data_IF_053924703958
#
_entry.id   IF_053924703958
#
_cell.length_a   1.000
_cell.length_b   1.000
_cell.length_c   1.000
_cell.angle_alpha   90.00
_cell.angle_beta   90.00
_cell.angle_gamma   90.00
#
_symmetry.space_group_name_H-M   'P 1'
#
loop_
_entity.id
_entity.type
_entity.pdbx_description
1 polymer ?
#
# COMPACT_ATOMS: atom_id res chain seq x y z
N UNK A 1 47.65 -8.95 -23.25
CA UNK A 1 46.83 -9.92 -22.80
C UNK A 1 47.20 -11.49 -22.76
N UNK A 2 48.01 -11.64 -22.07
CA UNK A 2 48.18 -13.09 -21.32
C UNK A 2 47.02 -14.11 -20.91
N UNK A 3 46.80 -14.71 -21.31
CA UNK A 3 46.18 -16.36 -21.28
C UNK A 3 47.30 -16.89 -20.61
N UNK A 4 47.19 -17.34 -19.86
CA UNK A 4 48.07 -18.36 -18.92
C UNK A 4 46.94 -19.94 -18.55
N UNK A 5 47.06 -20.96 -19.42
CA UNK A 5 46.74 -21.83 -19.45
C UNK A 5 47.45 -23.02 -18.23
N UNK A 6 47.46 -22.94 -16.87
CA UNK A 6 47.56 -24.38 -15.89
C UNK A 6 46.27 -24.78 -15.94
N UNK A 7 46.80 -26.43 -15.83
CA UNK A 7 45.49 -27.23 -15.85
C UNK A 7 45.40 -27.65 -14.37
N UNK A 8 44.32 -27.24 -13.49
CA UNK A 8 44.10 -27.54 -12.35
C UNK A 8 42.91 -27.30 -11.97
N UNK A 9 42.20 -27.80 -11.32
CA UNK A 9 40.84 -28.13 -10.66
C UNK A 9 40.77 -26.80 -9.60
N UNK A 10 39.99 -25.63 -9.86
CA UNK A 10 39.67 -24.11 -9.26
C UNK A 10 40.37 -23.14 -10.04
N UNK A 11 40.96 -22.49 -11.12
CA UNK A 11 41.04 -21.64 -11.81
C UNK A 11 39.78 -20.55 -11.11
N UNK A 12 40.26 -19.78 -9.77
CA UNK A 12 39.46 -18.35 -10.08
C UNK A 12 39.81 -17.69 -10.66
N UNK A 13 39.10 -17.25 -12.00
CA UNK A 13 40.00 -16.54 -12.67
C UNK A 13 39.47 -14.24 -12.49
N UNK A 14 40.21 -13.82 -12.04
CA UNK A 14 39.25 -12.38 -11.44
C UNK A 14 40.22 -11.44 -12.34
N UNK A 15 39.20 -10.99 -13.24
CA UNK A 15 39.45 -10.10 -13.75
C UNK A 15 39.24 -8.10 -12.81
N UNK A 16 40.11 -7.93 -12.79
CA UNK A 16 40.51 -6.36 -12.29
C UNK A 16 40.84 -5.11 -13.05
N UNK A 17 39.41 -4.56 -13.41
CA UNK A 17 39.46 -3.47 -14.18
C UNK A 17 38.42 -2.09 -13.17
N UNK A 18 39.15 -1.13 -13.67
CA UNK A 18 38.65 0.26 -13.13
C UNK A 18 37.13 0.56 -14.27
N UNK A 19 36.97 0.01 -15.78
CA UNK A 19 35.83 0.22 -16.34
C UNK A 19 35.82 -1.35 -17.05
N UNK A 20 34.98 -1.39 -17.80
CA UNK A 20 34.55 -3.00 -18.76
C UNK A 20 33.59 -2.21 -19.58
N UNK A 21 34.08 -1.56 -20.94
CA UNK A 21 32.89 -0.87 -21.72
C UNK A 21 33.53 -2.27 -23.28
N UNK A 22 31.95 -1.78 -23.97
CA UNK A 22 31.87 -2.13 -25.42
C UNK A 22 32.17 -1.21 -26.10
N UNK A 23 33.59 -1.73 -26.46
CA UNK A 23 34.14 -1.06 -28.01
C UNK A 23 33.47 -1.31 -29.24
N UNK A 24 32.67 -2.01 -29.50
CA UNK A 24 32.19 -2.00 -30.79
C UNK A 24 30.95 -2.71 -30.77
N UNK A 25 29.87 -2.52 -30.74
CA UNK A 25 28.06 -2.97 -30.44
C UNK A 25 27.07 -1.89 -29.32
N UNK A 26 26.14 -2.48 -28.99
CA UNK A 26 25.42 -2.73 -27.94
C UNK A 26 25.18 -3.09 -26.93
N UNK A 27 25.99 -4.22 -26.79
CA UNK A 27 25.53 -5.34 -25.62
C UNK A 27 26.78 -5.36 -25.15
N UNK A 28 27.10 -5.49 -23.59
CA UNK A 28 27.91 -6.16 -22.93
C UNK A 28 27.26 -7.62 -22.12
N UNK A 29 28.01 -8.71 -22.61
CA UNK A 29 26.98 -9.60 -22.03
C UNK A 29 28.01 -10.06 -20.94
N UNK A 30 27.18 -10.52 -19.77
CA UNK A 30 28.26 -10.99 -18.31
C UNK A 30 27.47 -12.54 -18.02
N UNK A 31 27.95 -13.30 -17.90
CA UNK A 31 27.27 -14.63 -17.56
C UNK A 31 26.90 -15.41 -18.66
N UNK A 32 26.65 -16.99 -18.52
CA UNK A 32 26.17 -17.39 -19.24
C UNK A 32 24.86 -18.33 -18.60
N UNK A 33 24.37 -19.21 -19.86
CA UNK A 33 23.13 -19.84 -19.15
C UNK A 33 23.42 -20.88 -17.98
N UNK A 34 22.21 -20.76 -17.29
CA UNK A 34 22.83 -21.54 -15.67
C UNK A 34 23.89 -20.86 -14.78
N UNK A 35 23.85 -19.68 -15.16
CA UNK A 35 24.81 -18.88 -14.27
C UNK A 35 24.08 -17.54 -13.62
N UNK A 36 24.65 -17.39 -12.18
CA UNK A 36 24.77 -16.07 -11.42
C UNK A 36 24.96 -15.14 -11.59
N UNK A 37 25.02 -13.70 -12.03
CA UNK A 37 25.71 -13.07 -11.96
C UNK A 37 26.06 -11.99 -10.71
N UNK A 38 26.67 -12.25 -9.87
CA UNK A 38 26.40 -10.86 -8.14
C UNK A 38 27.36 -9.68 -8.94
N UNK A 39 26.56 -8.94 -8.48
CA UNK A 39 27.18 -7.56 -8.22
C UNK A 39 27.13 -6.99 -6.90
N UNK A 40 28.38 -6.93 -6.37
CA UNK A 40 28.61 -7.27 -5.05
C UNK A 40 29.19 -5.20 -4.77
N UNK A 41 28.00 -4.65 -4.71
CA UNK A 41 28.63 -2.78 -4.52
C UNK A 41 27.42 -2.49 -3.91
N UNK A 42 27.10 -1.28 -3.97
CA UNK A 42 26.53 -0.58 -3.23
C UNK A 42 25.36 0.54 -4.41
N UNK A 43 25.79 0.39 -5.47
CA UNK A 43 24.52 0.74 -6.74
C UNK A 43 25.01 -0.54 -7.98
N UNK A 44 23.86 -0.19 -8.27
CA UNK A 44 23.54 -0.59 -9.72
C UNK A 44 22.95 0.26 -10.45
N UNK A 45 23.07 1.09 -11.05
CA UNK A 45 22.69 2.12 -11.86
C UNK A 45 22.38 1.71 -13.01
N UNK A 46 21.46 1.92 -13.62
CA UNK A 46 20.76 1.62 -15.34
C UNK A 46 19.37 2.65 -15.15
N UNK A 47 18.92 2.82 -16.72
CA UNK A 47 17.58 3.74 -16.84
C UNK A 47 16.41 2.97 -16.69
N UNK A 48 16.51 1.39 -16.89
CA UNK A 48 15.59 0.53 -16.63
C UNK A 48 16.25 -1.31 -16.72
N UNK A 49 15.38 -1.64 -15.83
CA UNK A 49 15.58 -3.36 -15.75
C UNK A 49 14.54 -4.35 -16.51
N UNK A 50 14.82 -4.85 -17.01
CA UNK A 50 14.48 -5.54 -18.12
C UNK A 50 14.34 -7.12 -18.05
N UNK A 51 13.37 -7.65 -18.50
CA UNK A 51 12.66 -9.13 -18.65
C UNK A 51 13.61 -9.73 -19.74
N UNK A 52 13.62 -11.33 -19.42
CA UNK A 52 14.55 -11.64 -21.14
C UNK A 52 13.55 -11.38 -21.92
N UNK A 53 12.55 -11.23 -21.72
CA UNK A 53 11.20 -11.13 -23.79
C UNK A 53 11.46 -9.79 -23.84
N UNK A 54 12.42 -8.75 -23.41
CA UNK A 54 12.62 -7.39 -23.06
C UNK A 54 11.78 -6.21 -23.01
N UNK A 55 10.35 -6.76 -22.07
CA UNK A 55 9.42 -6.27 -21.22
C UNK A 55 10.12 -5.20 -19.71
N UNK A 56 9.85 -4.45 -19.66
CA UNK A 56 10.26 -3.42 -18.45
C UNK A 56 9.61 -4.05 -16.71
N UNK A 57 10.94 -4.64 -16.42
CA UNK A 57 10.46 -4.79 -14.71
C UNK A 57 10.48 -3.65 -13.88
N UNK A 58 11.47 -2.70 -14.30
CA UNK A 58 11.37 -1.10 -13.56
C UNK A 58 12.36 -0.56 -14.62
N UNK A 59 11.49 0.83 -14.55
CA UNK A 59 12.53 1.68 -15.02
C UNK A 59 12.12 3.02 -14.46
N UNK A 60 13.12 4.43 -14.06
CA UNK A 60 12.90 5.34 -13.86
C UNK A 60 13.08 6.72 -15.03
N UNK A 61 11.86 7.39 -15.00
CA UNK A 61 11.95 8.81 -15.46
C UNK A 61 11.73 10.17 -14.83
N UNK A 62 12.87 10.92 -14.69
CA UNK A 62 12.65 11.84 -13.69
C UNK A 62 12.74 11.41 -11.90
N UNK A 63 11.25 11.95 -11.53
CA UNK A 63 10.74 11.50 -10.13
C UNK A 63 9.92 10.60 -10.32
N UNK A 64 10.00 9.81 -11.07
CA UNK A 64 8.84 8.33 -11.42
C UNK A 64 9.39 6.90 -11.49
N UNK A 65 9.14 6.19 -10.95
CA UNK A 65 9.44 4.88 -10.74
C UNK A 65 8.15 3.90 -11.53
N UNK A 66 8.22 3.64 -12.03
CA UNK A 66 7.20 2.76 -13.73
C UNK A 66 7.81 1.30 -12.92
N UNK A 67 7.03 0.22 -12.13
CA UNK A 67 7.06 -1.22 -12.22
C UNK A 67 6.26 -1.33 -13.38
N UNK A 68 6.95 -2.70 -13.89
CA UNK A 68 6.03 -3.57 -15.30
C UNK A 68 5.83 -2.32 -16.46
N UNK A 69 4.90 -2.94 -17.42
CA UNK A 69 4.36 -2.30 -18.53
C UNK A 69 2.72 -2.53 -18.44
N UNK A 70 2.22 -1.70 -19.62
CA UNK A 70 1.18 -1.78 -19.41
C UNK A 70 0.36 -3.30 -19.86
N UNK A 71 -0.41 -3.96 -19.29
CA UNK A 71 -1.01 -5.28 -19.60
C UNK A 71 -0.22 -6.45 -18.37
N UNK A 72 0.77 -5.57 -17.90
CA UNK A 72 1.36 -6.61 -16.63
C UNK A 72 0.05 -6.67 -15.47
N UNK A 73 1.00 -8.06 -14.42
CA UNK A 73 0.59 -8.01 -13.38
C UNK A 73 1.33 -7.62 -12.40
N UNK A 74 1.46 -7.26 -11.44
CA UNK A 74 2.27 -6.81 -10.33
C UNK A 74 1.83 -7.81 -9.16
N UNK A 75 2.37 -9.02 -8.54
CA UNK A 75 1.87 -10.07 -7.75
C UNK A 75 2.68 -9.84 -6.38
N UNK A 76 2.19 -9.23 -5.54
CA UNK A 76 2.87 -9.57 -3.69
C UNK A 76 2.74 -10.80 -3.96
N UNK A 77 4.11 -12.00 -2.86
CA UNK A 77 4.66 -12.95 -2.47
C UNK A 77 2.67 -13.55 -1.19
N UNK A 78 2.96 -14.48 -0.98
CA UNK A 78 1.93 -14.62 0.40
C UNK A 78 2.65 -13.82 1.62
N UNK A 79 1.96 -13.02 2.27
CA UNK A 79 2.63 -12.79 3.38
C UNK A 79 2.90 -11.37 3.29
N UNK A 80 3.25 -10.78 1.55
CA UNK A 80 3.97 -9.34 1.42
C UNK A 80 2.48 -9.09 1.73
N UNK A 81 3.20 -7.37 2.40
CA UNK A 81 1.98 -6.06 2.44
C UNK A 81 2.43 -5.10 1.30
N UNK A 82 1.62 -4.38 1.17
CA UNK A 82 2.31 -2.91 0.40
C UNK A 82 1.74 -1.55 1.52
N UNK A 83 3.06 -0.64 1.45
CA UNK A 83 2.77 0.56 2.15
C UNK A 83 3.01 1.70 0.99
N UNK A 84 2.19 2.61 1.20
CA UNK A 84 2.56 3.66 0.41
C UNK A 84 1.59 3.72 -0.95
N UNK A 85 1.19 2.14 -1.37
CA UNK A 85 0.35 2.32 -2.60
C UNK A 85 -0.84 2.76 -2.16
N UNK A 86 -1.40 4.06 -2.53
CA UNK A 86 -2.96 4.50 -2.07
C UNK A 86 -3.95 3.77 -3.05
N UNK A 87 -4.62 2.95 -1.99
CA UNK A 87 -6.27 2.55 -2.70
C UNK A 87 -6.93 3.77 -2.17
N UNK A 88 -6.92 4.19 -3.73
CA UNK A 88 -8.62 5.33 -4.22
C UNK A 88 -9.54 4.47 -4.15
N UNK A 89 -10.37 5.16 -3.12
CA UNK A 89 -11.72 4.99 -3.13
C UNK A 89 -12.21 3.39 -2.21
N UNK A 90 -11.82 2.86 -2.07
CA UNK A 90 -11.99 2.04 -1.23
C UNK A 90 -10.99 1.57 0.17
N UNK A 91 -11.44 1.21 1.21
CA UNK A 91 -11.09 0.60 2.49
C UNK A 91 -10.55 -0.65 2.87
N UNK A 92 -9.24 -0.87 3.11
CA UNK A 92 -8.77 -2.48 3.60
C UNK A 92 -9.49 -3.03 4.52
N UNK A 93 -10.79 -4.06 4.59
CA UNK A 93 -11.40 -4.42 5.73
C UNK A 93 -10.33 -5.26 6.57
N UNK A 94 -10.95 -5.22 7.71
CA UNK A 94 -9.77 -6.06 8.97
C UNK A 94 -10.78 -7.18 9.09
N UNK A 95 -10.08 -7.89 9.21
CA UNK A 95 -10.76 -9.19 9.52
C UNK A 95 -10.67 -9.82 10.74
N UNK A 96 -10.01 -8.92 11.89
CA UNK A 96 -10.72 -8.73 13.03
C UNK A 96 -11.54 -7.89 13.54
N UNK A 97 -12.89 -8.64 14.19
CA UNK A 97 -14.26 -8.00 14.79
C UNK A 97 -13.59 -7.53 15.80
N UNK A 98 -14.07 -6.41 16.11
CA UNK A 98 -14.21 -5.06 16.71
C UNK A 98 -15.01 -4.98 18.09
N UNK A 99 -15.01 -5.01 19.59
CA UNK A 99 -15.39 -5.27 20.20
C UNK A 99 -15.57 -4.42 21.43
N UNK A 100 -14.48 -3.88 21.43
CA UNK A 100 -14.22 -2.49 22.87
C UNK A 100 -13.22 -1.14 21.19
N UNK A 101 -13.30 -0.43 22.49
CA UNK A 101 -12.80 1.26 21.63
C UNK A 101 -11.30 0.94 21.40
N UNK A 102 -11.13 1.66 20.10
CA UNK A 102 -9.66 1.61 19.25
C UNK A 102 -9.94 2.72 18.60
N UNK A 103 -8.47 3.14 18.37
CA UNK A 103 -8.14 4.46 16.81
C UNK A 103 -8.44 3.70 15.81
N UNK A 104 -9.01 4.45 14.84
CA UNK A 104 -8.98 3.29 13.26
C UNK A 104 -7.92 4.27 12.43
N UNK A 105 -7.24 3.39 11.69
CA UNK A 105 -5.86 3.40 10.61
C UNK A 105 -6.82 4.05 9.16
N UNK A 106 -6.13 4.90 8.81
CA UNK A 106 -6.42 5.60 7.18
C UNK A 106 -6.73 4.55 6.40
N UNK A 107 -7.35 4.36 5.29
CA UNK A 107 -7.30 2.98 4.49
C UNK A 107 -8.03 2.08 4.93
N UNK A 108 -8.57 1.64 6.04
CA UNK A 108 -8.73 0.47 6.64
C UNK A 108 -10.21 0.70 6.89
N UNK A 109 -11.32 -0.60 6.89
CA UNK A 109 -12.78 -1.14 7.47
C UNK A 109 -12.46 -1.57 8.32
N UNK A 110 -13.31 -1.48 9.22
CA UNK A 110 -13.90 -2.27 10.16
C UNK A 110 -14.77 -3.08 10.58
N UNK A 111 -15.52 -3.97 11.14
CA UNK A 111 -16.21 -4.58 11.99
C UNK A 111 -16.53 -4.17 12.61
N UNK A 112 -17.60 -3.86 13.40
CA UNK A 112 -17.97 -3.97 15.11
C UNK A 112 -18.89 -4.58 15.82
N UNK A 113 -18.71 -4.79 16.54
CA UNK A 113 -19.89 -5.60 17.47
C UNK A 113 -19.73 -4.95 18.83
N UNK A 114 -21.17 -4.32 18.95
CA UNK A 114 -21.68 -4.07 19.89
C UNK A 114 -22.65 -4.98 21.05
N UNK A 115 -22.54 -5.79 20.99
CA UNK A 115 -23.64 -6.66 21.40
C UNK A 115 -23.30 -6.77 22.79
N UNK A 116 -22.61 -6.40 23.38
CA UNK A 116 -22.15 -6.42 24.93
C UNK A 116 -22.38 -4.97 25.59
N UNK A 117 -22.00 -4.18 24.91
CA UNK A 117 -21.87 -2.43 25.24
C UNK A 117 -21.21 -1.69 24.05
N UNK A 118 -22.16 -0.71 24.25
CA UNK A 118 -21.63 0.24 23.31
C UNK A 118 -20.02 0.98 23.69
N UNK A 119 -19.47 1.08 22.50
CA UNK A 119 -17.81 1.78 22.26
C UNK A 119 -17.78 2.58 21.40
N UNK A 120 -16.22 3.42 21.65
CA UNK A 120 -15.89 4.27 20.49
C UNK A 120 -14.80 4.20 19.61
N UNK A 121 -15.26 4.26 18.53
CA UNK A 121 -13.91 4.20 17.26
C UNK A 121 -13.46 5.71 17.16
N UNK A 122 -12.30 6.06 17.76
CA UNK A 122 -11.39 7.40 17.42
C UNK A 122 -11.05 7.33 15.96
N UNK A 123 -11.40 8.72 15.34
CA UNK A 123 -10.83 8.87 14.12
C UNK A 123 -9.38 9.11 14.43
N UNK A 124 -8.36 8.84 13.04
CA UNK A 124 -7.39 9.16 12.82
C UNK A 124 -6.90 10.87 13.55
N UNK A 125 -5.91 10.75 13.96
CA UNK A 125 -4.70 11.84 14.21
C UNK A 125 -4.90 13.10 12.72
N UNK A 126 -4.68 14.15 12.77
CA UNK A 126 -3.95 14.70 11.72
C UNK A 126 -4.26 14.20 10.70
N UNK A 127 -5.67 13.99 10.07
CA UNK A 127 -5.93 13.29 8.89
C UNK A 127 -5.29 14.17 7.53
N UNK A 128 -4.84 13.64 6.58
CA UNK A 128 -4.76 14.31 5.29
C UNK A 128 -5.92 13.75 4.07
N UNK A 129 -6.11 15.05 3.36
CA UNK A 129 -7.37 15.02 2.39
C UNK A 129 -7.20 13.62 1.27
N UNK A 130 -8.52 12.69 1.68
CA UNK A 130 -8.49 11.84 1.10
C UNK A 130 -8.16 10.51 1.99
N UNK A 131 -8.19 10.86 3.09
CA UNK A 131 -8.28 9.93 3.90
C UNK A 131 -9.26 9.18 4.17
N UNK A 132 -9.51 7.91 4.10
CA UNK A 132 -10.64 7.31 4.45
C UNK A 132 -10.79 6.02 5.60
N UNK A 133 -12.04 6.37 6.24
CA UNK A 133 -12.36 5.01 7.31
C UNK A 133 -13.77 4.53 7.08
N UNK A 134 -14.18 3.30 6.81
CA UNK A 134 -15.28 2.74 7.19
C UNK A 134 -15.41 1.94 8.25
N UNK A 135 -16.78 2.02 8.83
CA UNK A 135 -17.27 1.13 9.85
C UNK A 135 -18.68 0.29 9.32
N UNK A 136 -18.97 -0.95 9.79
CA UNK A 136 -19.88 -2.00 9.91
C UNK A 136 -20.39 -2.51 10.43
N UNK A 137 -22.10 -1.96 11.03
CA UNK A 137 -22.40 -2.88 12.39
C UNK A 137 -22.20 -4.54 11.88
N UNK A 138 -21.72 -5.32 12.59
CA UNK A 138 -21.28 -6.65 12.50
C UNK A 138 -22.49 -7.38 13.11
N UNK A 139 -23.02 -7.15 14.23
CA UNK A 139 -24.27 -8.08 14.74
C UNK A 139 -25.49 -7.28 15.04
N UNK A 140 -26.04 -6.25 14.13
CA UNK A 140 -27.36 -5.38 14.28
C UNK A 140 -27.72 -5.50 15.42
N UNK A 141 -27.09 -4.00 16.04
CA UNK A 141 -26.45 -4.23 17.59
C UNK A 141 -26.45 -2.80 18.02
N UNK A 142 -26.27 -2.01 16.38
CA UNK A 142 -25.99 -0.09 17.26
C UNK A 142 -27.64 0.44 17.51
N UNK A 143 -28.24 -0.42 17.09
CA UNK A 143 -29.73 0.44 17.58
C UNK A 143 -29.96 0.38 18.92
N UNK A 144 -29.43 -0.42 19.43
CA UNK A 144 -29.33 -1.11 21.52
C UNK A 144 -28.22 -0.53 22.12
N UNK A 145 -26.95 -0.27 21.02
CA UNK A 145 -25.81 -0.09 21.99
C UNK A 145 -25.32 0.50 20.64
N UNK A 146 -25.04 1.76 21.08
CA UNK A 146 -24.71 2.98 19.70
C UNK A 146 -23.54 2.65 20.07
N UNK A 147 -22.65 2.81 18.61
CA UNK A 147 -21.31 3.18 17.94
C UNK A 147 -20.94 4.66 18.32
N UNK A 148 -20.25 5.21 18.75
CA UNK A 148 -19.71 6.10 18.63
C UNK A 148 -18.52 6.76 17.88
N UNK A 149 -18.26 7.66 16.91
CA UNK A 149 -17.34 7.85 15.70
C UNK A 149 -17.06 9.21 16.78
N UNK A 150 -15.63 8.86 17.42
CA UNK A 150 -14.85 9.87 18.11
C UNK A 150 -14.29 11.14 17.09
N UNK A 151 -14.66 12.03 16.79
CA UNK A 151 -14.13 12.76 16.20
C UNK A 151 -12.47 13.27 16.12
N UNK A 152 -11.82 12.98 16.92
CA UNK A 152 -10.40 13.23 17.63
C UNK A 152 -10.05 14.65 16.92
N UNK A 153 -10.25 15.95 17.26
CA UNK A 153 -9.84 17.00 16.94
C UNK A 153 -10.17 17.60 15.71
N UNK A 154 -10.33 16.32 15.03
CA UNK A 154 -11.28 16.89 13.40
C UNK A 154 -12.69 17.70 13.53
N UNK A 155 -13.61 18.04 12.59
CA UNK A 155 -14.98 17.79 12.10
C UNK A 155 -15.40 16.66 11.88
N UNK A 156 -16.35 16.66 12.08
CA UNK A 156 -17.46 15.35 11.00
C UNK A 156 -18.88 16.56 10.53
N UNK A 157 -18.39 16.87 9.26
CA UNK A 157 -19.93 16.96 8.48
C UNK A 157 -19.43 18.69 8.29
N UNK A 158 -18.63 19.01 8.84
CA UNK A 158 -18.49 20.47 9.52
C UNK A 158 -18.56 21.14 11.13
N UNK A 159 -18.91 20.15 11.87
CA UNK A 159 -19.34 20.00 13.12
C UNK A 159 -18.41 19.58 13.84
N UNK A 160 -18.32 20.40 14.90
CA UNK A 160 -17.13 19.66 16.01
C UNK A 160 -17.66 18.72 17.13
N UNK A 161 -18.50 17.88 16.86
CA UNK A 161 -19.06 16.66 17.83
C UNK A 161 -18.64 15.35 17.52
N UNK A 162 -18.86 14.64 18.40
CA UNK A 162 -18.82 13.27 17.86
C UNK A 162 -20.26 12.63 16.94
N UNK A 163 -19.98 11.90 16.16
CA UNK A 163 -20.67 11.04 15.54
C UNK A 163 -21.64 9.42 16.19
N UNK A 164 -22.67 9.50 16.76
CA UNK A 164 -23.61 8.33 17.09
C UNK A 164 -23.83 7.71 15.96
N UNK A 165 -23.91 6.32 15.76
CA UNK A 165 -24.52 5.09 14.76
C UNK A 165 -25.08 4.31 15.76
N UNK A 166 -26.80 4.56 15.88
CA UNK A 166 -27.94 4.04 16.61
C UNK A 166 -28.49 3.42 15.56
N UNK A 167 -28.43 2.72 14.63
CA UNK A 167 -29.38 2.16 13.50
C UNK A 167 -28.49 0.78 13.52
N UNK A 168 -29.83 -0.36 13.39
CA UNK A 168 -29.13 -1.66 13.25
C UNK A 168 -28.68 -1.70 11.87
N UNK A 169 -27.69 -2.40 11.70
CA UNK A 169 -26.92 -3.00 10.24
C UNK A 169 -26.58 -2.23 9.82
N UNK A 170 -26.25 -0.66 10.12
CA UNK A 170 -25.86 0.63 9.67
C UNK A 170 -24.35 0.56 9.30
N UNK A 171 -23.87 1.48 7.79
CA UNK A 171 -22.43 0.96 7.74
C UNK A 171 -22.18 2.59 7.29
N UNK A 172 -20.89 2.96 7.39
CA UNK A 172 -20.63 4.01 7.20
C UNK A 172 -19.48 4.46 6.59
N UNK A 173 -18.95 5.42 5.30
CA UNK A 173 -17.66 5.51 4.96
C UNK A 173 -17.64 6.76 4.83
N UNK A 174 -16.58 7.35 5.68
CA UNK A 174 -15.75 8.75 6.05
C UNK A 174 -14.95 9.09 5.25
N UNK A 175 -14.53 10.19 4.39
CA UNK A 175 -13.91 10.69 3.76
C UNK A 175 -13.31 11.83 4.11
N UNK A 176 -11.85 12.03 4.98
CA UNK A 176 -11.40 13.95 5.35
C UNK A 176 -11.47 14.60 4.29
N UNK A 177 -11.96 15.61 3.97
CA UNK A 177 -12.02 16.89 2.71
C UNK A 177 -11.10 17.65 3.45
N UNK A 178 -11.30 18.73 4.64
CA UNK A 178 -10.31 19.65 4.70
C UNK A 178 -10.66 19.83 6.30
N UNK A 179 -9.82 20.96 6.88
CA UNK A 179 -10.13 21.57 8.02
C UNK A 179 -11.13 22.14 8.70
N UNK A 180 -12.01 22.10 7.46
CA UNK A 180 -13.46 22.85 7.48
C UNK A 180 -14.21 22.06 7.88
N UNK A 181 -14.39 21.17 6.98
CA UNK A 181 -15.92 20.20 7.03
C UNK A 181 -15.28 18.84 7.76
N UNK A 182 -13.78 18.70 7.63
CA UNK A 182 -13.43 17.20 8.21
C UNK A 182 -13.70 16.17 7.47
N UNK A 183 -14.07 15.09 8.03
CA UNK A 183 -14.88 13.55 7.67
C UNK A 183 -16.31 14.05 7.61
N UNK A 184 -16.41 13.84 5.75
CA UNK A 184 -17.41 13.60 5.20
C UNK A 184 -17.97 12.51 4.72
N UNK A 185 -19.38 12.07 5.36
CA UNK A 185 -20.07 10.71 5.27
C UNK A 185 -19.73 10.41 3.68
N UNK A 186 -19.60 9.33 3.06
CA UNK A 186 -20.04 8.97 1.45
C UNK A 186 -21.13 8.02 1.66
N UNK A 187 -22.40 8.69 1.37
CA UNK A 187 -23.82 8.00 1.09
C UNK A 187 -23.48 7.47 -0.28
N UNK A 188 -24.20 5.82 -0.36
CA UNK A 188 -24.55 5.23 -1.89
C UNK A 188 -25.48 6.08 -2.32
N UNK A 189 -25.73 6.69 -3.18
CA UNK A 189 -26.97 7.39 -3.87
C UNK A 189 -28.24 6.55 -3.66
N UNK A 190 -29.20 6.89 -2.63
CA UNK A 190 -30.29 5.75 -2.19
C UNK A 190 -30.94 6.89 -1.03
N UNK A 191 -31.63 7.67 -1.01
CA UNK A 191 -32.17 8.49 -0.25
C UNK A 191 -32.14 7.88 0.99
N UNK A 192 -31.38 9.25 1.62
CA UNK A 192 -31.66 9.32 3.44
C UNK A 192 -32.46 10.64 3.14
N UNK A 193 -33.60 9.90 3.96
CA UNK A 193 -34.80 10.94 4.28
C UNK A 193 -33.73 11.26 5.81
N UNK A 194 -34.24 12.29 5.63
CA UNK A 194 -33.55 13.63 6.98
C UNK A 194 -35.09 13.18 7.92
#
# INVERSE_FOLDING_TARGET
>A
TNYNRNGGSNLMSKIEVNTVDVQCGTNLTVGSACKSVTVAGNDVRSNAYKAADGGNIASQSGTTITLGASGDTITLASGASQSGFGRTGTVDWQTSIKTTAFTAVSGEGYFCNTTSAAFTVTLPASPSVGDIVAIKDYAATFGTNALTLGRNSSNIGGIAENLDLATDQQSITLIYADATKGWLAVIPVGKVKV
#
